data_IF_555304393123
#
_entry.id   IF_555304393123
#
_cell.length_a   1.000
_cell.length_b   1.000
_cell.length_c   1.000
_cell.angle_alpha   90.00
_cell.angle_beta   90.00
_cell.angle_gamma   90.00
#
_symmetry.space_group_name_H-M   'P 1'
#
loop_
_entity.id
_entity.type
_entity.pdbx_description
1 polymer ?
#
# COMPACT_ATOMS: atom_id res chain seq x y z
N UNK A 1 -9.59 -11.35 -10.07
CA UNK A 1 -10.22 -9.69 -10.59
C UNK A 1 -11.27 -9.21 -9.33
N UNK A 2 -10.52 -7.98 -9.09
CA UNK A 2 -11.03 -7.09 -7.58
C UNK A 2 -12.12 -6.45 -8.16
N UNK A 3 -13.84 -6.79 -7.23
CA UNK A 3 -14.52 -5.95 -8.16
C UNK A 3 -14.47 -4.44 -7.81
N UNK A 4 -15.24 -3.32 -8.71
CA UNK A 4 -15.04 -1.86 -9.01
C UNK A 4 -15.02 -1.65 -7.63
N UNK A 5 -16.90 -2.77 -6.59
CA UNK A 5 -17.37 -2.18 -5.56
C UNK A 5 -15.91 -2.26 -3.84
N UNK A 6 -15.05 -3.58 -4.37
CA UNK A 6 -13.52 -3.90 -3.62
C UNK A 6 -12.69 -2.61 -3.66
N UNK A 7 -12.30 -2.01 -4.56
CA UNK A 7 -11.94 -0.87 -4.85
C UNK A 7 -12.34 0.32 -4.07
N UNK A 8 -13.57 0.59 -4.29
CA UNK A 8 -13.97 1.59 -3.68
C UNK A 8 -14.14 1.71 -2.38
N UNK A 9 -14.34 0.33 -1.61
CA UNK A 9 -13.77 -0.12 0.10
C UNK A 9 -13.08 0.45 0.15
N UNK A 10 -12.11 -0.25 -0.46
CA UNK A 10 -10.55 -0.23 0.06
C UNK A 10 -10.20 1.60 -0.37
N UNK A 11 -10.52 2.20 -1.36
CA UNK A 11 -10.08 3.16 -1.23
C UNK A 11 -11.14 4.45 0.20
N UNK A 12 -12.30 3.93 0.58
CA UNK A 12 -12.70 4.40 1.38
C UNK A 12 -12.43 4.53 2.82
N UNK A 13 -11.54 3.40 2.71
CA UNK A 13 -10.63 2.82 4.24
C UNK A 13 -9.26 3.63 4.36
N UNK A 14 -9.07 3.61 2.68
CA UNK A 14 -7.20 4.44 3.20
C UNK A 14 -7.94 5.88 3.50
N UNK A 15 -9.00 6.45 2.92
CA UNK A 15 -9.01 7.54 2.84
C UNK A 15 -9.46 8.27 4.48
N UNK A 16 -9.78 6.92 5.29
CA UNK A 16 -10.48 7.22 6.85
C UNK A 16 -9.40 7.19 7.41
N UNK A 17 -8.33 6.16 7.29
CA UNK A 17 -6.96 5.94 8.37
C UNK A 17 -5.86 7.12 7.49
N UNK A 18 -5.63 7.46 6.29
CA UNK A 18 -4.32 8.33 5.80
C UNK A 18 -4.50 9.22 4.92
N UNK A 19 -6.30 10.13 4.98
CA UNK A 19 -6.97 10.99 4.59
C UNK A 19 -5.70 11.23 2.94
N UNK A 20 -5.26 12.44 2.80
CA UNK A 20 -5.19 12.96 1.49
C UNK A 20 -4.15 11.51 1.23
N UNK A 21 -3.32 10.53 1.85
CA UNK A 21 -2.28 9.77 0.93
C UNK A 21 -3.33 9.09 -0.05
N UNK A 22 -4.67 8.47 -0.19
CA UNK A 22 -5.85 7.81 -0.55
C UNK A 22 -5.53 7.90 -1.65
N UNK A 23 -5.08 9.54 -2.59
CA UNK A 23 -4.61 9.43 -4.03
C UNK A 23 -3.90 8.63 -4.57
N UNK A 24 -2.50 8.44 -4.21
CA UNK A 24 -1.58 7.50 -4.17
C UNK A 24 -2.43 6.40 -4.18
N UNK A 25 -2.62 5.79 -3.20
CA UNK A 25 -3.36 4.16 -2.84
C UNK A 25 -4.19 3.99 -3.83
N UNK A 26 -5.40 4.83 -4.32
CA UNK A 26 -6.47 4.96 -5.21
C UNK A 26 -5.71 4.43 -6.65
N UNK A 27 -4.86 5.60 -7.10
CA UNK A 27 -3.74 5.77 -8.21
C UNK A 27 -3.12 3.83 -8.38
N UNK A 28 -3.06 3.71 -7.47
CA UNK A 28 -2.28 2.06 -7.59
C UNK A 28 -2.87 1.32 -7.41
N UNK A 29 -4.55 0.89 -6.93
CA UNK A 29 -5.35 0.43 -6.80
C UNK A 29 -5.92 0.47 -8.43
N UNK A 30 -6.16 1.01 -8.65
CA UNK A 30 -6.70 1.28 -10.12
C UNK A 30 -6.04 0.69 -11.79
N UNK A 31 -4.46 1.58 -11.39
CA UNK A 31 -3.46 1.29 -12.09
C UNK A 31 -2.96 0.32 -12.15
N UNK A 32 -2.77 -0.84 -11.08
CA UNK A 32 -1.63 -2.01 -10.63
C UNK A 32 -0.43 -1.27 -10.51
N UNK A 33 0.99 -1.79 -11.08
CA UNK A 33 2.21 -1.71 -10.58
C UNK A 33 2.41 -0.13 -11.83
N UNK A 34 2.68 0.60 -11.18
CA UNK A 34 3.34 1.94 -11.46
C UNK A 34 4.49 2.39 -10.83
N UNK A 35 5.40 3.32 -11.79
CA UNK A 35 6.66 4.07 -11.32
C UNK A 35 6.22 5.06 -10.47
N UNK A 36 6.99 5.56 -10.03
CA UNK A 36 6.88 7.25 -9.17
C UNK A 36 6.36 8.30 -10.23
N UNK A 37 7.45 8.21 -11.20
CA UNK A 37 6.91 8.97 -11.95
C UNK A 37 5.48 9.23 -12.70
N UNK A 38 4.63 7.69 -13.31
CA UNK A 38 3.48 7.43 -13.43
C UNK A 38 2.30 8.47 -12.56
N UNK A 39 2.88 7.94 -11.14
CA UNK A 39 1.78 8.19 -9.84
C UNK A 39 2.03 9.87 -9.92
N UNK A 40 3.11 10.49 -9.95
CA UNK A 40 3.15 11.83 -9.65
C UNK A 40 2.19 12.90 -10.88
N UNK A 41 2.42 11.70 -12.31
CA UNK A 41 1.67 12.33 -13.34
C UNK A 41 -0.18 12.39 -13.29
N UNK A 42 -0.08 11.30 -12.77
CA UNK A 42 -1.63 10.48 -12.12
C UNK A 42 -2.44 11.60 -11.27
N UNK A 43 -1.33 11.96 -10.06
CA UNK A 43 -2.04 12.35 -8.76
C UNK A 43 -2.15 13.85 -9.27
N UNK A 44 -1.94 14.69 -9.97
CA UNK A 44 -1.29 16.02 -9.71
C UNK A 44 -0.51 16.79 -8.47
N UNK A 45 0.13 15.40 -8.03
CA UNK A 45 0.61 15.92 -6.40
C UNK A 45 2.49 16.35 -6.82
N UNK A 46 3.02 16.84 -5.81
CA UNK A 46 4.38 17.07 -5.71
C UNK A 46 5.29 16.05 -5.55
N UNK A 47 5.95 15.99 -6.05
CA UNK A 47 7.23 14.52 -5.92
C UNK A 47 7.69 14.24 -4.47
N UNK A 48 7.46 15.32 -3.50
CA UNK A 48 8.23 15.04 -2.27
C UNK A 48 6.81 13.97 -1.72
N UNK A 49 5.36 15.11 -1.68
CA UNK A 49 4.36 14.49 -1.64
C UNK A 49 4.31 12.95 -1.72
N UNK A 50 4.40 12.79 -3.22
CA UNK A 50 4.07 11.34 -3.36
C UNK A 50 5.44 10.52 -2.76
N UNK A 51 6.45 10.93 -2.42
CA UNK A 51 7.75 10.16 -1.81
C UNK A 51 6.83 9.28 -0.68
N UNK A 52 6.64 10.69 0.22
CA UNK A 52 6.03 10.45 1.23
C UNK A 52 4.73 9.93 1.94
N UNK A 53 3.83 9.57 0.80
CA UNK A 53 2.49 9.14 0.82
C UNK A 53 3.23 7.35 0.50
N UNK A 54 3.94 7.36 -0.27
CA UNK A 54 4.91 5.84 -0.20
C UNK A 54 5.14 5.63 0.42
N UNK A 55 6.05 6.40 0.93
CA UNK A 55 6.74 5.62 2.30
C UNK A 55 5.96 5.25 3.74
N UNK A 56 4.48 6.38 3.78
CA UNK A 56 3.58 5.70 5.02
C UNK A 56 3.25 4.40 4.26
N UNK A 57 2.44 4.40 3.15
CA UNK A 57 1.74 2.72 2.87
C UNK A 57 2.89 1.90 2.44
N UNK A 58 3.78 2.06 2.12
CA UNK A 58 5.12 1.08 2.53
C UNK A 58 5.35 0.57 3.72
N UNK A 59 5.41 1.08 4.92
CA UNK A 59 5.24 1.46 6.36
C UNK A 59 4.46 0.79 6.60
N UNK A 60 3.36 0.93 6.41
CA UNK A 60 2.11 0.01 6.62
C UNK A 60 1.63 -0.97 6.59
N UNK A 61 2.78 -1.61 5.03
CA UNK A 61 2.55 -3.05 4.38
C UNK A 61 1.47 -2.95 3.14
N UNK A 62 0.48 -1.88 2.52
CA UNK A 62 -0.06 -1.42 2.10
C UNK A 62 0.47 -1.64 0.40
N UNK A 63 1.96 -0.89 0.45
CA UNK A 63 2.30 -0.57 -0.76
C UNK A 63 3.98 -1.68 -0.70
N UNK A 64 4.08 -2.28 -2.37
CA UNK A 64 5.34 -2.92 -1.79
C UNK A 64 6.05 -2.39 -3.28
N UNK A 65 7.18 -2.01 -3.26
CA UNK A 65 8.18 -1.23 -4.06
C UNK A 65 9.18 -2.55 -4.20
N UNK A 66 9.64 -2.67 -6.17
CA UNK A 66 10.42 -4.04 -6.35
C UNK A 66 10.85 -2.99 -7.68
N UNK A 67 11.71 -3.82 -8.45
CA UNK A 67 12.80 -3.12 -9.09
C UNK A 67 12.87 -3.80 -10.31
N UNK A 68 12.36 -3.68 -11.88
CA UNK A 68 12.01 -4.31 -12.16
C UNK A 68 13.45 -3.59 -13.47
N UNK A 69 14.04 -5.16 -13.88
CA UNK A 69 15.26 -4.89 -15.01
C UNK A 69 13.90 -4.44 -16.38
N UNK A 70 14.80 -3.10 -17.23
CA UNK A 70 14.07 -2.60 -18.20
C UNK A 70 15.13 -2.65 -18.97
N UNK A 71 15.34 -3.65 -20.34
CA UNK A 71 16.03 -3.54 -21.57
C UNK A 71 15.72 -2.40 -22.04
N UNK A 72 16.63 -1.67 -22.04
CA UNK A 72 16.61 -0.30 -23.26
C UNK A 72 17.53 -0.53 -24.54
N UNK A 73 16.81 -1.56 -25.26
CA UNK A 73 17.32 -1.54 -26.55
C UNK A 73 18.23 -2.33 -26.97
N UNK A 74 18.61 -3.05 -28.03
CA UNK A 74 19.80 -4.08 -28.29
C UNK A 74 21.23 -3.40 -27.89
N UNK A 75 21.68 -3.39 -26.68
CA UNK A 75 23.05 -3.13 -26.43
C UNK A 75 23.30 -2.29 -25.70
N UNK A 76 22.55 -1.45 -24.87
CA UNK A 76 22.44 -0.52 -23.80
C UNK A 76 22.27 -1.53 -22.21
N UNK A 77 22.77 -0.44 -21.40
CA UNK A 77 22.86 -1.05 -19.80
C UNK A 77 21.52 -1.27 -19.38
N UNK A 78 21.47 -2.61 -18.58
CA UNK A 78 19.95 -2.91 -17.86
C UNK A 78 19.93 -1.91 -16.78
N UNK A 79 18.78 -0.91 -17.08
CA UNK A 79 18.26 0.23 -16.08
C UNK A 79 17.24 -1.05 -14.89
N UNK A 80 17.63 -0.90 -14.38
CA UNK A 80 16.49 -0.88 -13.02
C UNK A 80 15.28 -0.36 -12.92
N UNK A 81 14.17 -0.33 -13.31
CA UNK A 81 13.29 0.92 -12.95
C UNK A 81 12.45 0.17 -11.33
N UNK A 82 12.20 1.19 -10.51
CA UNK A 82 11.17 0.76 -9.30
C UNK A 82 10.09 0.90 -9.68
N UNK A 83 9.09 0.15 -9.43
CA UNK A 83 7.95 -0.06 -9.26
C UNK A 83 7.02 -0.06 -8.07
N UNK A 84 5.92 0.35 -7.83
CA UNK A 84 5.44 0.39 -6.59
C UNK A 84 3.52 -0.46 -7.16
N UNK A 85 3.46 -1.34 -5.62
CA UNK A 85 2.49 -1.86 -6.31
C UNK A 85 1.03 -2.16 -5.05
N UNK A 86 0.23 -1.57 -5.09
CA UNK A 86 -0.92 -1.53 -4.02
C UNK A 86 -1.12 -3.23 -3.27
N UNK A 87 -1.05 -3.65 -2.61
CA UNK A 87 -1.20 -4.57 -2.27
C UNK A 87 -2.95 -4.76 -1.38
N UNK A 88 -3.82 -4.98 -2.40
CA UNK A 88 -5.17 -4.76 -1.77
C UNK A 88 -5.60 -5.77 -0.63
N UNK A 89 -4.92 -7.53 -0.59
CA UNK A 89 -5.66 -7.79 0.31
C UNK A 89 -4.63 -7.70 2.09
N UNK A 90 -3.84 -6.94 2.38
CA UNK A 90 -3.40 -6.14 2.84
C UNK A 90 -3.78 -5.11 3.42
N UNK A 91 -4.33 -4.38 2.67
CA UNK A 91 -5.17 -2.79 2.92
C UNK A 91 -6.47 -3.73 3.66
N UNK A 92 -6.98 -4.95 3.04
CA UNK A 92 -8.01 -5.29 3.90
C UNK A 92 -8.29 -6.08 4.89
N UNK A 93 -7.27 -6.36 5.35
CA UNK A 93 -6.15 -7.08 6.15
C UNK A 93 -6.82 -6.20 7.50
N UNK A 94 -6.07 -4.87 7.17
CA UNK A 94 -6.04 -4.28 8.42
C UNK A 94 -7.27 -3.83 8.94
N UNK A 95 -8.59 -4.21 8.39
CA UNK A 95 -10.01 -3.90 8.68
C UNK A 95 -10.32 -4.98 9.16
N UNK A 96 -9.86 -6.47 9.14
CA UNK A 96 -10.13 -7.44 10.07
C UNK A 96 -9.15 -7.45 11.09
N UNK A 97 -7.69 -7.14 11.05
CA UNK A 97 -7.41 -6.42 12.00
C UNK A 97 -7.84 -6.31 13.94
N UNK A 98 -8.93 -5.57 14.21
CA UNK A 98 -9.33 -5.23 15.48
C UNK A 98 -10.32 -6.53 15.60
N UNK A 99 -11.05 -7.12 15.06
CA UNK A 99 -11.43 -8.68 15.46
C UNK A 99 -10.72 -9.93 15.18
N UNK A 100 -9.46 -9.87 14.77
CA UNK A 100 -8.74 -10.65 14.88
C UNK A 100 -7.73 -10.31 16.00
N UNK A 101 -6.99 -9.05 16.60
CA UNK A 101 -6.86 -8.79 17.70
C UNK A 101 -7.70 -9.41 19.40
N UNK A 102 -8.92 -9.22 18.78
CA UNK A 102 -10.15 -9.58 19.70
C UNK A 102 -10.13 -11.28 20.19
N UNK A 103 -10.09 -12.02 19.07
CA UNK A 103 -10.03 -13.09 18.84
C UNK A 103 -8.68 -13.77 19.47
N UNK A 104 -7.54 -13.45 19.13
CA UNK A 104 -6.48 -13.61 19.90
C UNK A 104 -5.74 -13.30 21.25
N UNK A 105 -6.83 -12.02 21.27
CA UNK A 105 -7.26 -11.92 23.15
C UNK A 105 -8.00 -12.74 24.27
N UNK A 106 -9.04 -13.11 23.05
CA UNK A 106 -9.83 -14.33 24.00
C UNK A 106 -9.44 -15.66 24.04
N UNK A 107 -8.11 -15.89 22.93
CA UNK A 107 -7.68 -17.64 23.67
C UNK A 107 -6.47 -17.62 23.36
N UNK A 108 -5.33 -16.33 23.26
CA UNK A 108 -4.26 -16.40 23.56
C UNK A 108 -3.53 -15.75 24.62
N UNK A 109 -4.43 -14.69 24.97
CA UNK A 109 -4.27 -14.06 26.31
C UNK A 109 -3.73 -12.67 26.41
N UNK A 110 -4.08 -11.87 26.74
CA UNK A 110 -3.65 -10.00 26.97
C UNK A 110 -1.37 -9.79 26.50
N UNK A 111 -1.14 -10.73 27.40
CA UNK A 111 0.15 -10.81 26.83
C UNK A 111 0.64 -10.49 24.47
N UNK A 112 -0.14 -11.85 24.12
CA UNK A 112 0.30 -11.81 22.84
C UNK A 112 -0.72 -10.54 22.05
N UNK A 113 -1.51 -10.05 22.56
CA UNK A 113 -2.03 -9.02 21.95
C UNK A 113 -1.39 -7.86 22.13
N UNK A 114 -0.65 -7.58 23.09
CA UNK A 114 0.31 -6.58 23.03
C UNK A 114 1.89 -6.37 22.47
N UNK A 115 1.93 -7.43 21.51
CA UNK A 115 2.91 -8.05 20.83
C UNK A 115 2.51 -7.34 19.18
N UNK A 116 0.77 -7.87 18.88
CA UNK A 116 0.31 -8.08 17.55
C UNK A 116 0.18 -6.36 17.27
N UNK A 117 -0.22 -5.30 18.67
CA UNK A 117 -0.75 -4.40 18.18
C UNK A 117 0.50 -3.56 18.45
N UNK A 118 1.93 -4.08 19.20
CA UNK A 118 2.93 -2.97 18.72
C UNK A 118 3.15 -3.10 16.82
N UNK A 119 3.24 -4.24 16.64
CA UNK A 119 3.36 -4.71 15.25
C UNK A 119 2.80 -4.12 14.00
N UNK A 120 1.20 -3.49 14.32
CA UNK A 120 0.21 -2.77 13.50
C UNK A 120 0.33 -1.43 14.11
N UNK A 121 1.07 -1.19 14.90
CA UNK A 121 0.87 0.16 15.28
C UNK A 121 2.28 1.48 14.51
N UNK A 122 3.15 0.31 13.98
CA UNK A 122 4.23 1.05 13.21
C UNK A 122 3.90 1.22 11.54
#
# INVERSE_FOLDING_TARGET
>A
MVSQDGLNLAVSLMTSHFGDLVAVCGCLLRGGTLSLQEIVRRTELSNSQVKNGLLVLIQHNCVQAFSVPKQVGAGAATKSLTQYMALFDNILHRMRFPKFLAIVRDDLGPQVNFCLSLLSSD
#
